data_IF_588167936527
#
_entry.id   IF_588167936527
#
_cell.length_a   1.000
_cell.length_b   1.000
_cell.length_c   1.000
_cell.angle_alpha   90.00
_cell.angle_beta   90.00
_cell.angle_gamma   90.00
#
_symmetry.space_group_name_H-M   'P 1'
#
loop_
_entity.id
_entity.type
_entity.pdbx_description
1 polymer ?
#
# COMPACT_ATOMS: atom_id res chain seq x y z
N UNK A 1 79.60 -35.78 7.93
CA UNK A 1 77.84 -36.28 7.91
C UNK A 1 77.38 -35.53 6.79
N UNK A 2 76.99 -35.68 5.61
CA UNK A 2 76.51 -34.74 4.99
C UNK A 2 74.84 -34.98 4.71
N UNK A 3 74.49 -33.84 5.29
CA UNK A 3 72.98 -33.97 5.66
C UNK A 3 72.09 -33.18 4.35
N UNK A 4 71.57 -34.40 3.49
CA UNK A 4 71.41 -34.40 1.60
C UNK A 4 69.99 -33.42 2.57
N UNK A 5 69.38 -32.83 0.87
CA UNK A 5 68.54 -31.90 0.72
C UNK A 5 67.11 -32.19 1.18
N UNK A 6 66.46 -31.41 2.30
CA UNK A 6 65.23 -31.85 2.42
C UNK A 6 63.90 -31.32 1.47
N UNK A 7 63.49 -32.46 0.58
CA UNK A 7 62.50 -32.48 -0.52
C UNK A 7 61.17 -31.48 0.19
N UNK A 8 60.99 -29.96 -0.10
CA UNK A 8 59.57 -29.81 -0.23
C UNK A 8 58.78 -30.06 -0.31
N UNK A 9 57.51 -29.94 0.90
CA UNK A 9 56.23 -30.64 0.97
C UNK A 9 54.99 -29.63 -0.11
N UNK A 10 54.41 -30.62 -1.04
CA UNK A 10 53.30 -30.65 -1.52
C UNK A 10 52.55 -29.84 -1.33
N UNK A 11 52.18 -28.43 -1.90
CA UNK A 11 51.00 -27.95 -1.91
C UNK A 11 49.84 -28.45 -1.50
N UNK A 12 48.71 -28.20 -0.70
CA UNK A 12 47.44 -28.94 -0.67
C UNK A 12 46.76 -28.40 -1.91
N UNK A 13 45.67 -29.42 -2.44
CA UNK A 13 44.95 -29.53 -3.21
C UNK A 13 43.91 -28.39 -3.26
N UNK A 14 43.31 -27.49 -4.32
CA UNK A 14 42.57 -26.58 -4.08
C UNK A 14 41.30 -27.84 -3.69
N UNK A 15 40.23 -26.74 -2.27
CA UNK A 15 38.75 -27.68 -2.48
C UNK A 15 37.92 -27.21 -3.84
N UNK A 16 36.90 -28.06 -4.47
CA UNK A 16 36.06 -27.83 -4.98
C UNK A 16 34.89 -27.08 -4.62
N UNK A 17 35.12 -26.26 -5.56
CA UNK A 17 33.69 -24.50 -5.24
C UNK A 17 32.43 -25.70 -5.61
N UNK A 18 31.48 -25.74 -4.72
CA UNK A 18 30.04 -26.29 -5.17
C UNK A 18 29.31 -24.90 -5.32
N UNK A 19 30.02 -23.88 -6.35
CA UNK A 19 29.10 -22.87 -7.13
C UNK A 19 28.55 -23.31 -8.48
N UNK A 20 27.40 -23.76 -7.94
CA UNK A 20 26.59 -23.77 -9.29
C UNK A 20 26.67 -22.62 -10.43
N UNK A 21 27.12 -23.00 -11.42
CA UNK A 21 27.44 -21.95 -12.38
C UNK A 21 26.30 -21.50 -13.12
N UNK A 22 25.47 -20.61 -12.81
CA UNK A 22 24.05 -20.49 -13.32
C UNK A 22 24.90 -19.68 -14.37
N UNK A 23 24.38 -20.27 -15.75
CA UNK A 23 24.66 -19.69 -17.26
C UNK A 23 24.50 -17.99 -16.72
N UNK A 24 24.57 -17.16 -17.99
CA UNK A 24 24.22 -15.64 -17.78
C UNK A 24 22.33 -15.52 -18.24
N UNK A 25 21.90 -15.65 -16.95
CA UNK A 25 20.59 -14.87 -16.93
C UNK A 25 20.16 -14.11 -17.48
N UNK A 26 20.24 -13.70 -18.40
CA UNK A 26 19.08 -12.25 -18.70
C UNK A 26 18.26 -11.93 -17.70
N UNK A 27 18.54 -11.97 -16.52
CA UNK A 27 17.36 -11.36 -15.22
C UNK A 27 16.88 -10.28 -16.10
N UNK A 28 15.62 -10.65 -16.92
CA UNK A 28 15.20 -9.35 -17.57
C UNK A 28 14.40 -8.64 -16.49
N UNK A 29 15.54 -7.16 -16.02
CA UNK A 29 14.98 -6.27 -15.44
C UNK A 29 13.14 -6.19 -14.95
N UNK A 30 12.94 -6.51 -14.02
CA UNK A 30 10.96 -5.86 -14.16
C UNK A 30 11.35 -4.48 -14.14
N UNK A 31 10.56 -4.55 -15.50
CA UNK A 31 10.51 -3.07 -16.09
C UNK A 31 10.34 -1.62 -14.90
N UNK A 32 11.72 -0.99 -14.32
CA UNK A 32 11.21 -0.09 -13.39
C UNK A 32 10.00 0.68 -13.35
N UNK A 33 9.92 0.75 -14.66
CA UNK A 33 8.78 1.51 -15.33
C UNK A 33 7.58 0.91 -14.92
N UNK A 34 6.96 -0.28 -14.99
CA UNK A 34 6.00 -1.01 -14.63
C UNK A 34 5.51 -0.60 -13.09
N UNK A 35 6.62 -0.91 -12.34
CA UNK A 35 6.64 -0.60 -11.03
C UNK A 35 5.92 0.51 -10.20
N UNK A 36 6.63 1.22 -11.62
CA UNK A 36 6.29 2.66 -11.02
C UNK A 36 4.77 3.32 -11.35
N UNK A 37 4.88 2.69 -12.32
CA UNK A 37 3.34 2.99 -13.05
C UNK A 37 2.25 2.00 -12.01
N UNK A 38 2.27 1.31 -11.75
CA UNK A 38 1.88 0.37 -10.46
C UNK A 38 1.41 1.67 -8.76
N UNK A 39 2.54 1.91 -8.72
CA UNK A 39 2.61 2.86 -7.72
C UNK A 39 2.16 4.03 -7.67
N UNK A 40 1.68 4.57 -9.23
CA UNK A 40 1.05 6.19 -9.34
C UNK A 40 -0.28 5.49 -9.29
N UNK A 41 -0.70 4.57 -9.70
CA UNK A 41 -2.06 4.26 -10.24
C UNK A 41 -2.39 4.14 -8.88
N UNK A 42 -1.80 3.36 -7.41
CA UNK A 42 -2.24 3.12 -6.47
C UNK A 42 -2.44 4.88 -5.36
N UNK A 43 -1.49 5.91 -5.69
CA UNK A 43 -1.22 7.35 -5.20
C UNK A 43 -2.61 7.82 -5.57
N UNK A 44 -2.83 7.96 -6.60
CA UNK A 44 -3.85 8.79 -7.44
C UNK A 44 -5.57 8.51 -7.14
N UNK A 45 -5.35 6.33 -7.06
CA UNK A 45 -6.82 6.35 -6.71
C UNK A 45 -6.71 6.52 -5.28
N UNK A 46 -6.23 6.28 -4.45
CA UNK A 46 -6.32 6.66 -2.60
C UNK A 46 -6.43 8.19 -3.01
N UNK A 47 -5.80 9.28 -3.13
CA UNK A 47 -5.50 10.73 -3.15
C UNK A 47 -6.93 10.92 -3.80
N UNK A 48 -7.50 10.27 -4.82
CA UNK A 48 -9.19 10.55 -5.32
C UNK A 48 -10.45 10.48 -4.43
N UNK A 49 -10.11 9.16 -3.60
CA UNK A 49 -11.18 8.61 -2.81
C UNK A 49 -10.90 9.54 -1.68
N UNK A 50 -10.20 9.64 -1.27
CA UNK A 50 -9.72 10.85 0.26
C UNK A 50 -11.02 12.37 -0.04
N UNK A 51 -10.29 12.95 -1.18
CA UNK A 51 -10.69 13.91 -2.01
C UNK A 51 -12.35 14.08 -2.01
N UNK A 52 -12.80 12.75 -3.15
CA UNK A 52 -14.04 12.40 -2.67
C UNK A 52 -14.86 12.05 -1.28
N UNK A 53 -14.07 11.59 -0.98
CA UNK A 53 -14.69 11.74 1.23
C UNK A 53 -14.79 13.03 1.33
N UNK A 54 -13.39 13.63 1.79
CA UNK A 54 -13.65 15.24 2.34
C UNK A 54 -15.04 16.15 1.32
N UNK A 55 -14.84 15.76 0.17
CA UNK A 55 -16.16 16.58 -0.62
C UNK A 55 -17.52 15.98 0.03
N UNK A 56 -17.70 14.74 0.18
CA UNK A 56 -19.34 14.30 0.57
C UNK A 56 -19.54 14.49 2.22
N UNK A 57 -18.38 14.56 2.78
CA UNK A 57 -18.03 15.50 4.73
C UNK A 57 -18.38 16.60 4.97
N UNK A 58 -18.07 16.95 4.00
CA UNK A 58 -18.13 18.72 3.42
C UNK A 58 -19.26 19.38 3.04
N UNK A 59 -20.49 18.57 2.66
CA UNK A 59 -21.32 18.52 1.63
C UNK A 59 -22.32 18.31 2.97
N UNK A 60 -21.82 17.12 3.56
CA UNK A 60 -22.65 16.84 4.39
C UNK A 60 -22.79 17.40 5.72
N UNK A 61 -21.82 17.80 6.41
CA UNK A 61 -21.65 18.58 6.86
C UNK A 61 -21.63 19.97 7.34
N UNK A 62 -21.97 20.70 5.84
CA UNK A 62 -22.26 21.88 5.66
C UNK A 62 -24.38 21.97 5.48
N UNK A 63 -24.51 20.32 5.00
CA UNK A 63 -26.10 20.08 5.04
C UNK A 63 -26.44 20.38 6.67
N UNK A 64 -25.61 20.31 7.47
CA UNK A 64 -25.49 19.81 9.04
C UNK A 64 -26.07 21.23 9.44
N UNK A 65 -24.73 22.49 9.43
CA UNK A 65 -25.02 23.21 9.92
C UNK A 65 -25.71 24.55 9.41
N UNK A 66 -26.66 24.12 7.76
CA UNK A 66 -27.62 25.10 7.47
C UNK A 66 -28.76 24.54 8.10
N UNK A 67 -29.23 25.75 8.70
CA UNK A 67 -30.36 26.10 9.39
C UNK A 67 -31.66 24.99 8.78
N UNK A 68 -32.27 24.46 8.77
CA UNK A 68 -33.53 23.31 8.21
C UNK A 68 -32.64 22.52 7.20
N UNK A 69 -31.84 21.32 7.79
CA UNK A 69 -31.26 20.38 6.94
C UNK A 69 -32.18 19.15 6.90
N UNK A 70 -32.09 18.18 6.21
CA UNK A 70 -32.86 16.48 5.93
C UNK A 70 -32.74 16.27 7.25
N UNK A 71 -32.30 16.15 8.13
CA UNK A 71 -32.59 15.70 9.99
C UNK A 71 -33.49 16.38 10.82
N UNK A 72 -33.11 17.68 10.48
CA UNK A 72 -33.67 18.61 11.47
C UNK A 72 -35.76 18.15 10.48
N UNK A 73 -35.41 18.51 9.10
CA UNK A 73 -37.06 17.98 8.44
C UNK A 73 -37.44 17.21 8.97
N UNK A 74 -36.94 15.35 8.99
CA UNK A 74 -37.13 14.09 9.71
C UNK A 74 -37.78 14.37 11.03
N UNK A 75 -36.61 15.21 11.99
CA UNK A 75 -37.28 15.60 13.30
C UNK A 75 -38.59 15.94 13.56
N UNK A 76 -38.72 17.28 12.61
CA UNK A 76 -39.45 18.35 12.77
C UNK A 76 -40.76 17.08 12.50
N UNK A 77 -41.30 16.78 11.57
CA UNK A 77 -42.06 15.86 11.10
C UNK A 77 -42.47 14.47 11.34
N UNK A 78 -41.48 14.26 12.29
CA UNK A 78 -41.81 13.12 13.26
C UNK A 78 -42.15 13.73 14.72
N UNK A 79 -42.09 14.70 15.34
CA UNK A 79 -42.59 15.81 16.55
C UNK A 79 -44.05 16.09 15.70
N UNK A 80 -44.32 16.53 14.43
CA UNK A 80 -45.33 16.51 14.26
C UNK A 80 -46.26 15.67 14.26
N UNK A 81 -46.09 14.86 13.75
CA UNK A 81 -46.61 13.08 13.70
C UNK A 81 -47.35 12.83 15.31
N UNK A 82 -45.91 12.66 16.00
CA UNK A 82 -46.39 12.15 17.38
C UNK A 82 -47.27 13.50 18.04
N UNK A 83 -47.37 14.60 18.10
CA UNK A 83 -48.63 15.99 18.29
C UNK A 83 -49.84 15.83 18.23
N UNK A 84 -49.74 15.55 16.59
CA UNK A 84 -51.41 15.08 15.70
C UNK A 84 -51.77 13.90 16.59
N UNK A 85 -50.90 12.20 16.68
CA UNK A 85 -51.42 11.44 17.06
C UNK A 85 -51.65 11.56 18.63
N UNK A 86 -51.43 12.93 19.94
CA UNK A 86 -51.83 12.77 20.95
C UNK A 86 -52.71 13.73 20.86
N UNK A 87 -53.27 14.82 20.49
CA UNK A 87 -54.64 14.98 20.05
C UNK A 87 -55.75 14.87 19.39
N UNK A 88 -55.83 13.30 18.52
CA UNK A 88 -57.14 12.39 18.31
C UNK A 88 -57.11 11.89 19.85
#
# INVERSE_FOLDING_TARGET
>A
MAQGQIKKAKAPAAKPSNRKQMGARVIKAQKGSALKTQQFKKKHSSGLAEATEKSLATRAGHLELLKGGKREKRQELAKKAQEAAKKK
#
